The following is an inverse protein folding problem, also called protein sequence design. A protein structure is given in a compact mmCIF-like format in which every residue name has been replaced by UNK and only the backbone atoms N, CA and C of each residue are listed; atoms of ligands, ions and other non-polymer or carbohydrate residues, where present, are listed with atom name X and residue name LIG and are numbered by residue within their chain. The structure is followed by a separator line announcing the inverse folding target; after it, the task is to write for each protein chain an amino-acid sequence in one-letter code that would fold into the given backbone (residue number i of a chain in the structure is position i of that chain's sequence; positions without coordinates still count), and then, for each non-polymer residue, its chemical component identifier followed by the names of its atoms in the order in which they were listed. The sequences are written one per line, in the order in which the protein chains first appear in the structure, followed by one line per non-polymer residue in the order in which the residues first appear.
data_IF_997096404339
#
_entry.id   IF_997096404339
#
_cell.length_a   1.000
_cell.length_b   1.000
_cell.length_c   1.000
_cell.angle_alpha   90.00
_cell.angle_beta   90.00
_cell.angle_gamma   90.00
#
_symmetry.space_group_name_H-M   'P 1'
#
loop_
_entity.id
_entity.type
_entity.pdbx_description
1 polymer ?
#
# COMPACT_ATOMS: atom_id res chain seq x y z
N UNK A 1 7.70 -10.22 55.91
CA UNK A 1 8.97 -9.21 55.47
C UNK A 1 9.21 -8.35 54.29
N UNK A 2 8.93 -7.05 54.26
CA UNK A 2 8.87 -6.79 53.06
C UNK A 2 10.73 -6.19 53.10
N UNK A 3 11.01 -6.30 51.98
CA UNK A 3 11.88 -6.15 51.18
C UNK A 3 12.95 -4.51 51.38
N UNK A 4 13.67 -4.24 52.00
CA UNK A 4 14.45 -3.20 52.42
C UNK A 4 14.44 -2.11 51.14
N UNK A 5 13.56 -0.82 51.47
CA UNK A 5 13.34 0.63 50.57
C UNK A 5 14.70 0.29 49.21
N UNK A 6 16.11 0.38 50.06
CA UNK A 6 17.50 0.26 49.34
C UNK A 6 17.38 -0.75 47.99
N UNK A 7 16.94 -1.94 48.39
CA UNK A 7 17.44 -3.01 47.57
C UNK A 7 16.25 -2.73 46.13
N UNK A 8 14.84 -2.08 46.48
CA UNK A 8 14.39 -1.80 45.38
C UNK A 8 14.49 -0.52 44.99
N UNK A 9 15.09 0.18 45.20
CA UNK A 9 16.23 1.40 44.17
C UNK A 9 17.10 0.86 43.53
N UNK A 10 17.74 0.00 44.26
CA UNK A 10 19.05 -0.45 43.66
C UNK A 10 18.64 -1.38 41.79
N UNK A 11 17.69 -1.75 42.02
CA UNK A 11 16.76 -2.71 41.00
C UNK A 11 16.39 -1.73 39.90
N UNK A 12 15.46 -0.59 40.71
CA UNK A 12 14.96 0.48 39.79
C UNK A 12 16.15 1.12 38.95
N UNK A 13 17.26 1.39 39.70
CA UNK A 13 18.92 1.98 39.15
C UNK A 13 19.49 1.03 38.30
N UNK A 14 19.47 -0.19 38.04
CA UNK A 14 19.87 -1.54 37.30
C UNK A 14 18.88 -1.21 36.13
N UNK A 15 17.52 -1.47 35.86
CA UNK A 15 16.47 -1.65 35.34
C UNK A 15 16.81 -0.35 34.44
N UNK A 16 17.48 0.90 34.77
CA UNK A 16 17.16 2.13 34.21
C UNK A 16 18.45 2.00 33.37
N UNK A 17 19.69 1.66 34.25
CA UNK A 17 20.82 1.68 33.31
C UNK A 17 21.43 0.72 32.66
N UNK A 18 20.44 -0.76 32.43
CA UNK A 18 20.10 -1.19 31.17
C UNK A 18 18.92 -0.50 30.22
N UNK A 19 18.67 -0.41 30.50
CA UNK A 19 17.57 0.36 29.35
C UNK A 19 18.15 1.37 28.82
N UNK A 20 19.43 2.42 29.78
CA UNK A 20 20.41 3.21 28.95
C UNK A 20 21.56 2.45 28.12
N UNK A 21 21.92 1.54 28.43
CA UNK A 21 22.86 0.30 27.89
C UNK A 21 22.44 -0.29 26.60
N UNK A 22 21.00 -0.79 26.14
CA UNK A 22 20.24 -1.71 25.37
C UNK A 22 20.31 -0.35 24.29
N UNK A 23 19.70 1.58 24.61
CA UNK A 23 19.60 2.60 23.81
C UNK A 23 20.98 3.27 22.60
N UNK A 24 22.16 2.64 23.58
CA UNK A 24 23.18 3.05 22.75
C UNK A 24 24.08 2.02 22.03
N UNK A 25 23.60 0.75 22.03
CA UNK A 25 24.25 0.08 20.98
C UNK A 25 23.21 -0.80 20.12
N UNK A 26 21.92 0.06 19.53
CA UNK A 26 20.87 -0.75 18.49
C UNK A 26 21.14 0.94 17.60
N UNK A 27 22.49 1.08 16.75
CA UNK A 27 22.88 0.90 15.42
C UNK A 27 21.98 -0.26 15.15
N UNK A 28 20.77 -0.30 15.03
CA UNK A 28 20.00 -1.16 14.33
C UNK A 28 20.42 -0.86 12.38
N UNK A 29 21.15 -2.30 12.44
CA UNK A 29 21.44 -1.77 10.88
C UNK A 29 20.46 -1.77 10.07
N UNK A 30 19.99 -0.44 9.34
CA UNK A 30 18.69 -0.35 8.82
C UNK A 30 18.94 -1.37 7.51
N UNK A 31 17.99 -2.38 7.72
CA UNK A 31 17.66 -3.35 6.76
C UNK A 31 17.99 -2.64 5.21
N UNK A 32 18.59 -2.89 4.16
CA UNK A 32 19.38 -2.31 3.11
C UNK A 32 17.81 -3.02 2.35
N UNK A 33 17.20 -2.05 2.14
CA UNK A 33 15.64 -2.79 1.05
C UNK A 33 16.49 -2.88 -0.39
N UNK A 34 15.69 -3.49 -0.80
CA UNK A 34 16.42 -3.63 -2.64
C UNK A 34 15.14 -2.64 -3.79
N UNK A 35 14.01 -2.71 -3.15
CA UNK A 35 12.97 -2.57 -4.00
C UNK A 35 11.70 -1.09 -3.69
N UNK A 36 12.51 -0.68 -2.21
CA UNK A 36 12.07 0.26 -1.56
C UNK A 36 12.81 1.54 -0.63
N UNK A 37 12.40 2.66 -0.66
CA UNK A 37 13.13 3.49 0.57
C UNK A 37 12.44 3.49 1.26
N UNK A 38 12.75 3.32 2.69
CA UNK A 38 11.99 3.57 3.79
C UNK A 38 12.71 4.57 4.71
N UNK A 39 11.99 5.52 5.31
CA UNK A 39 12.69 6.69 5.95
C UNK A 39 11.50 7.09 6.89
N UNK A 40 12.17 7.34 8.24
CA UNK A 40 11.32 7.84 9.12
C UNK A 40 11.97 9.11 9.73
N UNK A 41 10.96 10.15 9.21
CA UNK A 41 11.20 12.06 9.93
C UNK A 41 10.58 12.40 10.41
N UNK A 42 10.72 13.34 11.40
CA UNK A 42 9.54 14.37 12.47
C UNK A 42 8.39 13.66 12.41
N UNK A 43 8.10 12.01 12.87
CA UNK A 43 6.72 11.21 13.45
C UNK A 43 6.06 10.91 11.93
N UNK A 44 6.86 11.08 10.70
CA UNK A 44 6.21 10.61 9.46
C UNK A 44 7.21 9.62 9.18
N UNK A 45 6.64 8.28 8.56
CA UNK A 45 7.24 7.09 7.93
C UNK A 45 7.02 7.37 6.37
N UNK A 46 7.97 7.53 5.82
CA UNK A 46 7.92 7.02 4.21
C UNK A 46 8.54 6.15 4.18
N UNK A 47 7.85 5.22 2.99
CA UNK A 47 7.75 3.62 2.26
C UNK A 47 7.46 4.69 0.38
N UNK A 48 8.39 4.23 0.03
CA UNK A 48 8.74 4.52 -1.61
C UNK A 48 8.83 3.54 -1.90
N UNK A 49 8.11 3.30 -2.95
CA UNK A 49 8.71 2.17 -4.27
C UNK A 49 9.70 2.03 -4.62
N UNK A 50 10.85 1.57 -5.03
CA UNK A 50 11.93 2.16 -5.79
C UNK A 50 12.07 1.47 -6.99
N UNK A 51 11.63 1.46 -8.13
CA UNK A 51 11.55 0.64 -8.80
C UNK A 51 10.98 1.60 -10.12
N UNK A 52 11.53 2.74 -10.61
CA UNK A 52 11.65 3.48 -11.50
C UNK A 52 11.57 2.77 -13.33
N UNK A 53 12.30 2.03 -13.20
CA UNK A 53 12.22 1.82 -14.62
C UNK A 53 11.56 0.74 -15.17
N UNK A 54 10.55 0.21 -14.00
CA UNK A 54 9.53 -0.39 -14.04
C UNK A 54 8.29 -0.26 -13.79
N UNK A 55 8.61 1.50 -13.89
CA UNK A 55 6.97 2.18 -13.37
C UNK A 55 6.87 1.61 -11.59
N UNK A 56 7.39 1.49 -11.24
CA UNK A 56 7.58 0.88 -9.61
C UNK A 56 6.38 -0.22 -9.97
N UNK A 57 5.92 -1.26 -10.74
CA UNK A 57 5.78 -2.45 -10.87
C UNK A 57 6.47 -3.26 -9.40
N UNK A 58 5.54 -3.79 -8.72
CA UNK A 58 5.85 -4.91 -7.46
C UNK A 58 5.77 -5.77 -7.80
N UNK A 59 6.94 -6.81 -7.13
CA UNK A 59 7.18 -8.40 -7.26
C UNK A 59 7.45 -8.87 -5.67
N UNK A 60 7.63 -10.05 -5.75
CA UNK A 60 7.38 -10.86 -4.43
C UNK A 60 8.39 -9.89 -3.45
N UNK A 61 9.66 -9.92 -4.03
CA UNK A 61 10.40 -9.35 -2.70
C UNK A 61 9.75 -7.91 -2.47
N UNK A 62 9.19 -7.03 -3.31
CA UNK A 62 8.72 -5.72 -3.21
C UNK A 62 7.56 -5.83 -2.34
N UNK A 63 6.62 -7.17 -1.93
CA UNK A 63 6.05 -6.85 -1.51
C UNK A 63 6.33 -7.25 -0.01
N UNK A 64 7.22 -8.42 0.11
CA UNK A 64 7.55 -8.92 1.49
C UNK A 64 8.56 -7.37 2.10
N UNK A 65 8.86 -6.57 1.22
CA UNK A 65 9.64 -5.35 1.90
C UNK A 65 8.96 -4.48 2.04
N UNK A 66 7.78 -4.33 1.55
CA UNK A 66 6.60 -3.54 2.17
C UNK A 66 6.01 -3.72 3.35
N UNK A 67 5.72 -5.08 3.43
CA UNK A 67 5.38 -5.85 4.75
C UNK A 67 6.40 -5.16 6.21
N UNK A 68 7.45 -5.46 5.93
CA UNK A 68 8.27 -5.26 6.97
C UNK A 68 8.11 -4.00 6.98
N UNK A 69 7.98 -2.68 5.87
CA UNK A 69 8.61 -1.16 6.37
C UNK A 69 7.06 -1.00 6.81
N UNK A 70 5.93 -1.53 6.46
CA UNK A 70 4.41 -1.33 7.81
C UNK A 70 4.30 -1.81 8.76
N UNK A 71 5.17 -2.92 9.03
CA UNK A 71 4.96 -3.23 10.32
C UNK A 71 6.15 -2.37 11.00
N UNK A 72 7.43 -2.11 10.74
CA UNK A 72 8.19 -1.43 11.56
C UNK A 72 7.07 -0.16 11.77
N UNK A 73 6.63 0.49 10.86
CA UNK A 73 6.49 1.88 11.00
C UNK A 73 4.79 1.81 12.04
N UNK A 74 4.23 0.66 11.67
CA UNK A 74 3.34 0.28 12.26
C UNK A 74 3.20 0.68 13.68
N UNK A 75 4.42 0.00 14.30
CA UNK A 75 4.47 -0.06 15.79
C UNK A 75 5.73 0.62 16.27
N UNK A 76 6.11 1.33 15.42
CA UNK A 76 7.20 2.58 16.04
C UNK A 76 6.50 3.60 16.94
N UNK A 77 6.58 3.67 17.78
CA UNK A 77 5.98 4.50 18.64
C UNK A 77 6.35 6.47 18.44
N UNK A 78 7.37 6.37 17.74
CA UNK A 78 7.76 7.84 17.08
C UNK A 78 7.05 8.10 15.97
N UNK A 79 6.21 7.26 15.21
CA UNK A 79 5.39 7.37 13.78
C UNK A 79 4.07 7.57 14.51
N UNK A 80 4.00 8.43 13.37
CA UNK A 80 2.02 9.13 13.90
C UNK A 80 1.54 8.95 12.26
N UNK A 81 1.84 9.05 11.23
CA UNK A 81 1.49 8.72 9.64
C UNK A 81 2.27 7.95 9.15
N UNK A 82 2.05 7.73 8.01
CA UNK A 82 2.48 6.83 7.09
C UNK A 82 2.30 7.25 5.37
N UNK A 83 3.38 7.46 5.30
CA UNK A 83 2.83 8.24 3.81
C UNK A 83 3.59 7.05 2.80
N UNK A 84 2.97 6.58 1.72
CA UNK A 84 3.05 5.29 0.69
C UNK A 84 3.16 6.17 -0.91
N UNK A 85 4.29 5.97 -1.24
CA UNK A 85 4.42 6.97 -2.78
C UNK A 85 5.40 5.80 -3.74
N UNK A 86 5.85 6.10 -4.59
CA UNK A 86 6.67 5.95 -5.92
C UNK A 86 7.66 6.61 -5.73
N UNK A 87 8.79 6.38 -6.69
CA UNK A 87 9.78 6.73 -6.73
C UNK A 87 9.99 7.40 -8.12
N UNK A 88 10.59 8.98 -8.67
CA UNK A 88 10.48 9.62 -9.40
C UNK A 88 9.35 9.73 -10.19
N UNK A 89 9.02 10.40 -10.76
CA UNK A 89 8.04 11.33 -11.59
C UNK A 89 6.94 11.04 -12.55
N UNK A 90 7.46 9.27 -12.90
CA UNK A 90 6.29 8.51 -13.96
C UNK A 90 5.30 7.97 -13.02
N UNK A 91 5.29 7.38 -12.08
CA UNK A 91 4.51 6.56 -11.61
C UNK A 91 4.74 6.37 -10.02
N UNK A 92 2.75 6.45 -9.06
CA UNK A 92 3.26 5.85 -7.91
C UNK A 92 3.42 4.32 -8.15
N UNK A 93 2.49 3.74 -8.47
CA UNK A 93 2.59 1.89 -8.98
C UNK A 93 1.96 1.46 -10.19
N UNK A 94 2.61 0.54 -11.12
CA UNK A 94 1.73 0.12 -12.04
C UNK A 94 1.13 -1.24 -11.72
N UNK A 95 1.34 -1.81 -10.82
CA UNK A 95 0.39 -3.17 -9.97
C UNK A 95 1.80 -4.00 -10.08
N UNK A 96 1.21 -6.03 -10.23
CA UNK A 96 2.38 -6.48 -10.86
C UNK A 96 3.35 -6.67 -11.95
N UNK A 97 4.41 -6.48 -11.23
CA UNK A 97 5.69 -7.02 -12.34
C UNK A 97 5.16 -7.62 -13.69
N UNK A 98 4.91 -7.91 -14.66
CA UNK A 98 4.60 -8.61 -15.98
C UNK A 98 5.24 -9.55 -16.33
N UNK A 99 6.65 -8.91 -15.86
CA UNK A 99 7.94 -9.23 -16.47
C UNK A 99 8.58 -10.46 -15.57
N UNK A 100 7.82 -10.77 -14.46
CA UNK A 100 8.30 -11.53 -13.32
C UNK A 100 6.78 -12.67 -13.39
N UNK A 101 5.56 -12.32 -14.34
CA UNK A 101 4.74 -13.27 -14.01
C UNK A 101 4.87 -14.14 -15.23
N UNK A 102 5.24 -16.07 -14.60
CA UNK A 102 4.67 -16.69 -15.26
C UNK A 102 3.82 -18.17 -15.22
N UNK A 103 2.59 -17.88 -14.99
CA UNK A 103 1.36 -18.16 -14.13
C UNK A 103 1.65 -18.03 -13.01
N UNK A 104 2.46 -17.31 -12.15
CA UNK A 104 2.44 -16.23 -11.28
C UNK A 104 3.51 -15.59 -10.74
N UNK A 105 3.84 -14.93 -9.62
CA UNK A 105 5.08 -14.11 -9.86
C UNK A 105 5.72 -15.10 -8.34
N UNK A 106 5.77 -16.40 -8.35
CA UNK A 106 7.24 -16.91 -7.81
C UNK A 106 7.70 -17.04 -6.79
N UNK A 107 6.65 -16.26 -5.85
CA UNK A 107 7.06 -16.01 -3.88
C UNK A 107 6.18 -16.68 -3.66
N UNK A 108 6.26 -16.26 -2.32
CA UNK A 108 4.55 -17.04 -1.41
C UNK A 108 3.01 -16.18 -1.77
N UNK A 109 2.26 -16.85 -1.15
CA UNK A 109 0.54 -15.96 -1.01
C UNK A 109 0.12 -17.21 -2.18
N UNK A 110 -0.98 -16.03 -2.02
CA UNK A 110 -1.71 -17.74 -3.04
C UNK A 110 -1.53 -17.59 -4.65
N UNK A 111 -1.31 -16.21 -5.25
CA UNK A 111 -0.37 -16.00 -6.32
C UNK A 111 0.56 -15.76 -6.72
N UNK A 112 1.54 -16.34 -5.56
CA UNK A 112 2.61 -16.13 -5.53
C UNK A 112 3.55 -14.48 -5.42
N UNK A 113 2.49 -14.03 -5.06
CA UNK A 113 2.71 -12.21 -3.91
C UNK A 113 1.90 -12.46 -2.45
N UNK A 114 2.06 -12.15 -1.04
CA UNK A 114 1.51 -11.61 -0.12
C UNK A 114 0.76 -10.62 -0.24
N UNK A 115 -0.46 -10.20 -1.30
CA UNK A 115 -1.23 -9.12 -0.99
C UNK A 115 -2.04 -9.24 -0.42
N UNK A 116 -2.84 -10.40 0.00
CA UNK A 116 -3.47 -10.51 1.08
C UNK A 116 -3.39 -9.59 2.55
N UNK A 117 -1.91 -10.48 2.98
CA UNK A 117 -1.45 -10.15 3.85
C UNK A 117 -1.17 -8.97 4.02
N UNK A 118 -0.25 -8.00 2.88
CA UNK A 118 0.01 -6.92 2.58
C UNK A 118 -1.38 -6.01 2.83
N UNK A 119 -1.88 -6.09 2.01
CA UNK A 119 -3.84 -5.18 2.44
C UNK A 119 -4.24 -5.44 3.61
N UNK A 120 -4.39 -6.52 4.22
CA UNK A 120 -4.60 -6.20 5.62
C UNK A 120 -3.68 -5.63 6.77
N UNK A 121 -2.45 -5.71 5.93
CA UNK A 121 -2.05 -4.81 7.45
C UNK A 121 -1.37 -3.77 6.86
N UNK A 122 -2.25 -3.17 5.99
CA UNK A 122 -2.00 -1.44 5.81
C UNK A 122 -3.63 -0.79 5.97
N UNK A 123 -4.77 -1.68 6.21
CA UNK A 123 -6.02 -1.79 6.83
C UNK A 123 -5.69 -1.36 8.62
N UNK A 124 -4.62 -2.77 9.25
CA UNK A 124 -4.73 -2.92 10.51
C UNK A 124 -3.77 -1.99 11.17
N UNK A 125 -2.57 -1.49 10.39
CA UNK A 125 -1.79 -0.34 11.12
C UNK A 125 -2.32 0.34 11.80
N UNK A 126 -2.45 0.65 13.30
CA UNK A 126 -3.29 2.05 14.25
C UNK A 126 -2.91 3.42 13.77
N UNK A 127 -2.00 3.90 12.66
CA UNK A 127 -1.75 4.79 11.83
C UNK A 127 -2.43 5.24 10.36
N UNK A 128 -2.92 6.47 10.03
CA UNK A 128 -3.24 6.93 8.88
C UNK A 128 -2.18 6.56 7.88
N UNK A 129 -2.47 6.15 7.23
CA UNK A 129 -1.63 5.90 5.65
C UNK A 129 -2.28 6.58 4.69
N UNK A 130 -1.33 7.61 4.49
CA UNK A 130 -1.72 8.66 2.77
C UNK A 130 -0.85 7.85 1.56
N UNK A 131 -1.60 7.97 0.55
CA UNK A 131 -1.34 7.89 -0.81
C UNK A 131 -0.69 9.15 -1.54
N UNK A 132 0.79 8.92 -1.21
CA UNK A 132 1.24 10.40 -2.59
C UNK A 132 1.56 9.85 -3.51
N UNK A 133 0.58 10.58 -4.62
CA UNK A 133 0.21 9.45 -5.95
C UNK A 133 0.82 10.44 -6.62
N UNK A 134 2.00 10.52 -7.19
CA UNK A 134 3.23 10.91 -8.41
C UNK A 134 2.75 11.01 -9.65
N UNK A 135 2.20 10.12 -9.94
CA UNK A 135 1.72 9.47 -11.73
C UNK A 135 1.34 8.33 -11.30
N UNK A 136 1.09 7.70 -12.12
CA UNK A 136 0.44 6.60 -12.87
C UNK A 136 -0.25 4.83 -11.54
N UNK A 137 -1.13 5.18 -11.21
CA UNK A 137 -1.74 4.10 -10.30
C UNK A 137 -2.73 3.29 -11.16
N UNK A 138 -2.01 2.39 -11.58
CA UNK A 138 -2.55 1.14 -12.42
C UNK A 138 -2.50 -0.08 -11.79
N UNK A 139 -3.98 -0.86 -12.02
CA UNK A 139 -3.89 -2.13 -11.44
C UNK A 139 -3.71 -2.47 -10.37
N UNK A 140 -3.00 -3.11 -9.87
CA UNK A 140 -2.58 -3.10 -8.19
C UNK A 140 -1.81 -2.28 -7.66
N UNK A 141 -1.35 -1.17 -8.32
CA UNK A 141 -1.29 0.29 -7.85
C UNK A 141 -2.04 1.16 -7.36
N UNK A 142 -3.70 1.28 -8.40
CA UNK A 142 -4.61 1.51 -7.99
C UNK A 142 -5.29 1.10 -6.96
N UNK A 143 -5.04 -0.33 -6.79
CA UNK A 143 -5.80 -1.06 -5.14
C UNK A 143 -4.81 -0.53 -4.36
N UNK A 144 -3.64 -0.18 -3.91
CA UNK A 144 -2.87 0.29 -2.97
C UNK A 144 -3.74 1.55 -2.65
N UNK A 145 -3.70 2.61 -4.02
CA UNK A 145 -4.24 4.30 -3.25
C UNK A 145 -5.57 3.97 -2.79
N UNK A 146 -6.42 2.46 -3.13
CA UNK A 146 -7.98 2.35 -2.93
C UNK A 146 -8.12 1.67 -1.19
N UNK A 147 -6.97 1.52 -1.19
CA UNK A 147 -6.09 0.84 0.53
C UNK A 147 -5.85 1.51 1.22
N UNK A 148 -4.98 3.12 1.05
CA UNK A 148 -4.75 3.86 1.57
C UNK A 148 -5.89 4.90 2.54
N UNK A 149 -5.87 5.10 3.77
CA UNK A 149 -6.79 5.72 4.48
C UNK A 149 -7.11 7.03 3.56
N UNK A 150 -6.06 8.07 3.02
CA UNK A 150 -5.94 9.43 2.17
C UNK A 150 -5.65 9.25 0.92
N UNK A 151 -5.40 9.73 -0.03
CA UNK A 151 -4.74 10.19 -0.71
C UNK A 151 -4.44 11.56 -1.37
N UNK A 152 -3.21 12.01 -1.77
CA UNK A 152 -3.57 12.89 -2.45
C UNK A 152 -2.74 13.11 -3.60
N UNK A 153 -3.08 13.47 -4.60
CA UNK A 153 -2.54 13.45 -6.48
C UNK A 153 -2.25 14.53 -6.76
N UNK A 154 -1.06 14.56 -7.51
CA UNK A 154 -0.55 15.10 -8.61
C UNK A 154 -1.49 15.65 -9.84
N UNK A 155 -2.03 16.54 -10.32
CA UNK A 155 -2.67 16.50 -11.43
C UNK A 155 -2.61 16.16 -12.82
N UNK A 156 -0.66 15.54 -12.46
CA UNK A 156 -0.63 14.86 -13.45
C UNK A 156 -1.01 13.30 -13.47
N UNK A 157 -1.21 12.66 -12.00
CA UNK A 157 -1.40 10.88 -11.76
C UNK A 157 -2.71 10.73 -12.66
N UNK A 158 -2.75 9.52 -13.01
CA UNK A 158 -3.26 8.83 -14.03
C UNK A 158 -3.80 7.53 -12.92
N UNK A 159 -5.18 7.31 -12.88
CA UNK A 159 -5.78 5.81 -12.38
C UNK A 159 -6.42 4.96 -13.51
N UNK A 160 -6.70 3.50 -12.96
CA UNK A 160 -7.87 2.80 -13.28
C UNK A 160 -7.24 1.23 -13.67
N UNK A 161 -7.94 0.18 -13.64
CA UNK A 161 -7.85 -0.60 -13.31
C UNK A 161 -7.48 -1.79 -15.29
N UNK A 162 -6.40 -2.51 -15.36
CA UNK A 162 -5.83 -3.16 -16.10
C UNK A 162 -6.07 -4.79 -16.88
N UNK A 163 -6.07 -5.38 -15.66
CA UNK A 163 -6.52 -6.69 -14.90
C UNK A 163 -7.72 -7.83 -16.27
N UNK A 164 -8.35 -7.45 -16.68
CA UNK A 164 -9.43 -7.55 -17.28
C UNK A 164 -8.42 -7.98 -19.39
N UNK A 165 -7.69 -7.07 -18.88
CA UNK A 165 -6.73 -6.76 -20.50
C UNK A 165 -5.35 -7.55 -20.65
N UNK A 166 -5.16 -7.86 -19.63
CA UNK A 166 -3.79 -8.06 -19.16
C UNK A 166 -3.47 -9.39 -18.38
N UNK A 167 -4.88 -10.55 -18.54
CA UNK A 167 -5.12 -11.39 -17.97
C UNK A 167 -5.03 -11.99 -16.45
N UNK A 168 -5.32 -10.65 -15.64
CA UNK A 168 -5.93 -10.55 -13.95
C UNK A 168 -6.78 -9.73 -13.55
N UNK A 169 -6.97 -10.43 -12.15
CA UNK A 169 -7.90 -9.05 -11.51
C UNK A 169 -7.93 -9.40 -10.12
N UNK A 170 -8.51 -7.95 -9.44
CA UNK A 170 -8.09 -8.52 -7.85
C UNK A 170 -9.91 -8.10 -7.85
N UNK A 171 -10.14 -9.57 -6.72
CA UNK A 171 -11.74 -9.36 -6.70
C UNK A 171 -12.10 -8.35 -5.15
N UNK A 172 -10.93 -8.70 -4.27
CA UNK A 172 -10.95 -8.15 -2.69
C UNK A 172 -11.20 -6.13 -2.97
N UNK A 173 -10.31 -6.19 -2.76
CA UNK A 173 -9.56 -4.50 -2.30
C UNK A 173 -9.75 -3.64 -3.73
N UNK A 174 -9.20 -4.57 -4.80
CA UNK A 174 -9.71 -4.08 -5.92
C UNK A 174 -11.07 -3.69 -6.77
N UNK A 175 -11.57 -4.79 -6.63
CA UNK A 175 -13.19 -4.38 -7.33
C UNK A 175 -13.97 -4.83 -5.65
N UNK A 176 -14.54 -5.22 -5.20
CA UNK A 176 -15.55 -4.77 -4.26
C UNK A 176 -15.20 -4.03 -3.22
N UNK A 177 -13.99 -3.71 -2.76
CA UNK A 177 -13.98 -2.57 -2.10
C UNK A 177 -13.83 -0.95 -2.54
N UNK A 178 -13.35 -1.25 -4.01
CA UNK A 178 -13.44 -0.55 -5.22
C UNK A 178 -14.76 0.51 -5.24
N UNK A 179 -15.77 -0.55 -5.33
CA UNK A 179 -16.92 -0.26 -4.99
C UNK A 179 -17.71 0.43 -3.89
N UNK A 180 -17.41 0.35 -2.39
CA UNK A 180 -17.51 1.46 -1.70
C UNK A 180 -16.98 2.79 -1.52
N UNK A 181 -15.73 2.78 -2.30
CA UNK A 181 -15.14 3.88 -2.54
C UNK A 181 -15.86 4.99 -3.98
N UNK A 182 -15.87 4.08 -5.14
CA UNK A 182 -16.31 5.21 -5.79
C UNK A 182 -17.52 4.69 -6.43
N UNK A 183 -18.58 4.04 -5.43
CA UNK A 183 -19.64 3.54 -5.82
C UNK A 183 -19.45 2.25 -7.53
N UNK A 184 -20.33 1.51 -7.07
CA UNK A 184 -20.62 0.37 -8.04
C UNK A 184 -20.90 0.19 -9.53
N UNK A 185 -21.09 1.16 -9.78
CA UNK A 185 -21.33 1.64 -11.07
C UNK A 185 -19.98 2.33 -12.17
N UNK A 186 -19.42 3.18 -11.09
CA UNK A 186 -18.34 3.87 -11.93
C UNK A 186 -16.92 2.25 -11.39
N UNK A 187 -17.16 1.94 -9.79
CA UNK A 187 -16.00 0.91 -9.95
C UNK A 187 -16.25 -0.20 -11.31
N UNK A 188 -17.29 -0.77 -11.51
CA UNK A 188 -18.25 -1.62 -13.24
C UNK A 188 -17.48 -1.25 -14.11
N UNK A 189 -17.26 0.16 -14.57
CA UNK A 189 -17.02 0.96 -15.59
C UNK A 189 -15.64 0.90 -15.51
N UNK A 190 -14.93 1.33 -14.63
CA UNK A 190 -13.18 0.91 -14.30
C UNK A 190 -12.57 -0.50 -14.86
N UNK A 191 -13.70 -1.29 -14.03
CA UNK A 191 -13.02 -3.13 -14.21
C UNK A 191 -13.39 -3.50 -15.81
N UNK A 192 -14.49 -3.18 -16.13
CA UNK A 192 -15.49 -3.52 -17.12
C UNK A 192 -14.91 -2.80 -18.49
N UNK A 193 -13.95 -1.99 -18.80
CA UNK A 193 -14.05 -0.68 -19.82
C UNK A 193 -12.26 -0.36 -19.91
N UNK A 194 -11.62 -1.02 -18.48
CA UNK A 194 -9.90 -1.00 -18.45
C UNK A 194 -9.59 0.55 -19.06
N UNK A 195 -10.97 1.41 -18.88
CA UNK A 195 -10.54 2.90 -18.92
C UNK A 195 -9.46 3.52 -18.14
N UNK A 196 -8.60 4.63 -18.12
CA UNK A 196 -7.76 5.54 -17.95
C UNK A 196 -8.62 6.85 -17.27
N UNK A 197 -8.33 7.25 -15.91
CA UNK A 197 -8.96 8.55 -15.85
C UNK A 197 -7.74 9.30 -15.37
N UNK A 198 -8.14 10.53 -15.13
CA UNK A 198 -7.49 11.79 -14.99
C UNK A 198 -7.26 11.73 -13.32
N UNK A 199 -6.49 12.90 -12.52
CA UNK A 199 -6.77 13.30 -11.22
C UNK A 199 -7.54 13.63 -10.91
N UNK A 200 -8.30 14.66 -11.91
CA UNK A 200 -9.78 15.57 -11.65
C UNK A 200 -10.58 14.80 -11.62
N UNK A 201 -11.00 13.12 -12.68
CA UNK A 201 -11.96 12.47 -12.31
C UNK A 201 -12.09 11.50 -11.23
N UNK A 202 -10.62 11.27 -10.81
CA UNK A 202 -10.54 10.50 -9.60
C UNK A 202 -11.12 11.53 -8.65
N UNK A 203 -10.75 12.55 -8.29
CA UNK A 203 -11.24 13.21 -7.46
C UNK A 203 -12.95 13.23 -7.04
N UNK A 204 -13.48 14.28 -8.47
CA UNK A 204 -15.12 14.03 -9.06
C UNK A 204 -15.50 12.20 -8.28
N UNK A 205 -15.07 11.53 -8.60
CA UNK A 205 -15.55 10.02 -8.14
C UNK A 205 -14.66 9.78 -6.66
N UNK A 206 -14.13 10.31 -6.05
CA UNK A 206 -13.89 9.91 -4.63
C UNK A 206 -13.08 9.04 -4.21
N UNK A 207 -12.41 8.55 -5.49
CA UNK A 207 -10.98 7.80 -5.33
C UNK A 207 -9.94 8.62 -4.73
N UNK A 208 -9.98 9.60 -5.15
CA UNK A 208 -8.39 10.63 -4.14
C UNK A 208 -9.48 12.27 -3.47
N UNK A 209 -8.54 12.37 -2.46
CA UNK A 209 -9.49 13.55 -1.20
C UNK A 209 -8.71 14.87 -2.18
N UNK A 210 -7.57 14.90 -2.84
CA UNK A 210 -7.05 16.05 -3.38
C UNK A 210 -6.46 15.82 -4.52
N UNK A 211 -6.14 16.76 -5.05
CA UNK A 211 -5.50 17.09 -6.49
C UNK A 211 -4.85 18.42 -6.57
N UNK A 212 -3.41 18.36 -6.55
CA UNK A 212 -2.82 19.64 -6.54
C UNK A 212 -1.58 19.52 -7.52
N UNK A 213 -0.90 21.01 -8.05
CA UNK A 213 0.16 20.86 -8.71
C UNK A 213 1.44 20.17 -8.78
N UNK A 214 1.84 19.18 -9.60
CA UNK A 214 2.55 18.25 -9.61
C UNK A 214 3.91 18.85 -8.29
N UNK A 215 4.39 19.90 -8.29
CA UNK A 215 5.60 20.83 -7.85
C UNK A 215 5.04 20.70 -6.48
N UNK A 216 3.76 20.82 -5.73
CA UNK A 216 3.11 21.48 -4.57
C UNK A 216 3.10 20.06 -3.87
N UNK A 217 2.83 18.90 -4.49
CA UNK A 217 2.40 17.74 -4.44
C UNK A 217 3.43 17.00 -2.33
N UNK A 218 4.76 17.31 -2.66
CA UNK A 218 5.21 17.31 -1.10
C UNK A 218 4.91 18.11 0.09
N UNK A 219 4.35 19.89 -0.67
CA UNK A 219 3.56 19.85 0.37
C UNK A 219 2.77 20.00 0.83
N UNK A 220 1.71 19.67 0.13
CA UNK A 220 0.27 19.56 0.60
C UNK A 220 0.48 18.05 1.16
N UNK A 221 1.20 17.23 0.94
CA UNK A 221 1.24 15.72 1.86
C UNK A 221 1.66 15.97 3.04
N UNK A 222 2.87 16.85 3.39
CA UNK A 222 3.35 17.23 4.60
C UNK A 222 2.36 18.26 5.54
N UNK A 223 1.76 19.36 4.80
CA UNK A 223 0.81 20.06 5.29
C UNK A 223 -0.51 18.84 6.02
N UNK A 224 -0.86 17.81 5.12
CA UNK A 224 -1.81 16.84 6.17
C UNK A 224 -1.21 16.19 6.72
N UNK A 225 -0.10 15.73 7.17
CA UNK A 225 0.68 14.56 7.63
C UNK A 225 0.90 15.70 9.06
N UNK A 226 1.47 16.96 9.30
CA UNK A 226 1.05 17.76 10.49
C UNK A 226 0.13 17.87 11.19
N UNK A 227 -0.90 18.35 10.46
CA UNK A 227 -2.16 18.13 10.65
C UNK A 227 -2.98 17.11 11.75
N UNK A 228 -2.52 16.09 10.67
CA UNK A 228 -2.71 14.47 11.51
C UNK A 228 -2.05 14.93 12.61
N UNK A 229 -0.75 14.81 12.66
CA UNK A 229 0.13 14.19 14.23
C UNK A 229 -0.24 15.12 14.86
N UNK A 230 -0.97 16.84 14.98
CA UNK A 230 -1.31 17.64 15.82
C UNK A 230 -2.96 16.77 16.67
N UNK A 231 -3.29 15.92 16.36
CA UNK A 231 -4.32 15.07 16.39
C UNK A 231 -3.86 13.84 17.96
N UNK A 232 -5.07 13.70 18.34
CA UNK A 232 -4.80 11.98 19.17
C UNK A 232 -4.57 11.22 18.34
N UNK A 233 -3.63 10.38 18.47
CA UNK A 233 -3.40 9.32 17.77
C UNK A 233 -4.09 7.92 18.20
N UNK A 234 -4.81 8.22 19.30
CA UNK A 234 -5.59 6.98 19.76
C UNK A 234 -6.90 7.10 19.44
N UNK A 235 -7.42 8.65 19.62
CA UNK A 235 -8.58 8.33 18.69
C UNK A 235 -8.44 8.42 16.82
N UNK A 236 -7.62 8.55 16.65
CA UNK A 236 -7.27 8.26 14.71
C UNK A 236 -7.58 6.75 14.92
N UNK A 237 -6.92 6.21 15.93
CA UNK A 237 -6.90 4.64 15.39
C UNK A 237 -8.19 3.93 15.54
N UNK A 238 -8.29 4.76 16.99
CA UNK A 238 -10.50 3.83 16.84
C UNK A 238 -11.27 4.77 15.56
N UNK A 239 -11.29 5.67 15.38
CA UNK A 239 -11.98 5.51 14.02
C UNK A 239 -11.60 5.01 12.73
N UNK A 240 -10.07 5.16 12.44
CA UNK A 240 -9.55 3.82 11.29
C UNK A 240 -10.54 2.78 11.47
N UNK A 241 -10.26 2.03 12.73
CA UNK A 241 -10.18 0.68 13.13
C UNK A 241 -12.04 0.55 12.91
N UNK A 242 -12.80 1.73 13.61
CA UNK A 242 -14.42 1.77 12.90
C UNK A 242 -14.75 1.78 11.55
N UNK A 243 -14.03 2.54 10.72
CA UNK A 243 -14.41 2.82 9.28
C UNK A 243 -13.78 1.57 8.75
N UNK A 244 -13.09 0.98 9.17
CA UNK A 244 -12.37 -0.68 8.34
C UNK A 244 -13.42 -1.73 9.02
N UNK A 245 -14.41 -1.64 9.99
CA UNK A 245 -14.86 -2.52 10.54
C UNK A 245 -16.20 -3.10 9.41
N UNK A 246 -16.81 -2.24 9.06
CA UNK A 246 -17.89 -1.97 8.02
C UNK A 246 -17.57 -2.50 6.90
N UNK A 247 -16.30 -2.75 6.66
CA UNK A 247 -16.28 -3.46 5.06
C UNK A 247 -14.58 -4.58 5.76
N UNK A 248 -14.60 -5.27 6.74
CA UNK A 248 -14.02 -6.47 7.09
C UNK A 248 -14.36 -8.11 6.38
N UNK A 249 -15.69 -7.89 5.96
CA UNK A 249 -16.18 -8.87 5.16
C UNK A 249 -15.14 -9.01 3.55
N UNK A 250 -14.87 -7.53 3.11
CA UNK A 250 -13.92 -7.60 2.24
C UNK A 250 -12.46 -8.57 2.29
N UNK A 251 -12.05 -8.57 3.21
CA UNK A 251 -10.66 -9.68 3.47
C UNK A 251 -11.22 -11.18 3.04
N UNK A 252 -12.46 -11.56 3.37
CA UNK A 252 -13.34 -13.09 3.10
C UNK A 252 -13.31 -13.09 1.38
N UNK A 253 -13.78 -12.29 0.75
CA UNK A 253 -13.93 -11.90 -0.25
C UNK A 253 -12.32 -12.02 -1.10
N UNK A 254 -11.51 -11.61 -0.61
CA UNK A 254 -10.23 -11.19 -1.16
C UNK A 254 -9.29 -12.57 -0.84
N UNK A 255 -9.21 -13.24 0.03
CA UNK A 255 -8.68 -15.13 0.11
C UNK A 255 -9.50 -15.53 -0.82
N UNK A 256 -11.01 -15.90 -0.78
CA UNK A 256 -11.52 -16.56 -2.03
C UNK A 256 -11.50 -15.66 -3.25
N UNK A 257 -11.22 -15.35 -3.63
CA UNK A 257 -10.99 -14.25 -5.15
C UNK A 257 -9.82 -14.87 -5.87
N UNK A 258 -8.40 -14.90 -4.74
CA UNK A 258 -7.39 -15.12 -4.96
C UNK A 258 -7.25 -16.47 -5.34
N UNK A 259 -7.84 -17.41 -4.73
CA UNK A 259 -7.87 -18.72 -5.13
C UNK A 259 -8.17 -18.88 -6.51
N UNK A 260 -9.50 -18.11 -6.82
CA UNK A 260 -10.22 -18.07 -8.28
C UNK A 260 -9.17 -17.94 -8.95
N UNK A 261 -8.21 -16.55 -8.69
CA UNK A 261 -7.13 -15.90 -9.64
C UNK A 261 -5.99 -16.87 -10.12
N UNK A 262 -5.84 -17.79 -8.61
CA UNK A 262 -4.78 -18.39 -9.24
C UNK A 262 -5.43 -19.34 -10.26
N UNK A 263 -6.33 -20.41 -10.03
CA UNK A 263 -7.47 -20.81 -11.16
C UNK A 263 -6.93 -20.37 -12.42
N UNK A 264 -7.67 -18.73 -12.69
CA UNK A 264 -7.35 -18.31 -13.83
C UNK A 264 -5.82 -18.29 -14.64
N UNK A 265 -5.01 -18.14 -13.14
CA UNK A 265 -3.58 -17.51 -14.27
C UNK A 265 -3.04 -19.07 -15.04
N UNK A 266 -3.93 -20.13 -14.95
CA UNK A 266 -3.81 -21.42 -15.85
C UNK A 266 -4.66 -21.55 -16.89
N UNK A 267 -5.51 -20.56 -17.07
CA UNK A 267 -6.40 -20.81 -17.91
C UNK A 267 -5.65 -19.89 -19.34
N UNK A 268 -6.14 -20.27 -20.85
CA UNK A 268 -5.80 -20.08 -21.84
C UNK A 268 -6.02 -18.13 -22.12
N UNK A 269 -7.01 -17.93 -21.21
CA UNK A 269 -7.51 -16.31 -21.60
C UNK A 269 -6.54 -15.86 -20.45
N UNK A 270 -5.78 -16.19 -19.37
CA UNK A 270 -5.20 -15.10 -18.35
C UNK A 270 -3.82 -15.03 -19.40
N UNK A 271 -3.19 -16.19 -19.93
CA UNK A 271 -1.97 -16.42 -20.44
C UNK A 271 -2.24 -15.52 -21.78
N UNK A 272 -2.86 -15.61 -22.79
CA UNK A 272 -3.36 -15.06 -23.71
C UNK A 272 -3.10 -13.34 -23.35
N UNK A 273 -3.58 -12.74 -22.04
CA UNK A 273 -3.75 -11.30 -21.70
C UNK A 273 -2.55 -10.68 -21.39
N UNK A 274 -1.67 -11.77 -21.14
CA UNK A 274 0.09 -11.53 -20.34
C UNK A 274 0.98 -11.44 -21.82
N UNK A 275 0.48 -12.08 -22.77
CA UNK A 275 0.89 -12.25 -24.05
C UNK A 275 1.00 -11.54 -24.62
N UNK A 276 -0.03 -11.06 -24.98
CA UNK A 276 -0.45 -9.76 -25.32
C UNK A 276 0.42 -8.81 -25.34
N UNK A 277 0.05 -8.06 -23.33
CA UNK A 277 0.95 -7.16 -23.38
C UNK A 277 2.21 -6.90 -23.15
N UNK A 278 2.89 -8.35 -23.41
CA UNK A 278 4.26 -8.54 -23.70
C UNK A 278 4.18 -8.34 -25.07
N UNK A 279 3.98 -8.86 -25.75
CA UNK A 279 4.02 -8.50 -27.30
C UNK A 279 3.29 -7.09 -27.83
N UNK A 280 2.72 -6.23 -27.35
CA UNK A 280 2.28 -4.80 -27.03
C UNK A 280 1.22 -5.42 -28.30
N UNK A 281 0.35 -6.03 -28.40
CA UNK A 281 -0.86 -6.50 -29.09
C UNK A 281 -1.92 -6.52 -28.62
N UNK A 282 -2.91 -6.54 -29.61
CA UNK A 282 -4.46 -6.16 -28.69
C UNK A 282 -4.49 -7.87 -28.17
N UNK A 283 -5.38 -8.17 -27.49
CA UNK A 283 -5.63 -9.62 -26.63
C UNK A 283 -6.48 -10.13 -27.82
N UNK A 284 -6.93 -11.23 -27.83
CA UNK A 284 -7.90 -12.10 -28.59
C UNK A 284 -8.37 -13.09 -27.67
N UNK A 285 -9.73 -12.67 -27.30
CA UNK A 285 -10.58 -13.70 -25.97
C UNK A 285 -11.14 -14.14 -26.61
N UNK A 286 -11.53 -14.59 -27.29
CA UNK A 286 -12.76 -14.74 -28.76
C UNK A 286 -12.23 -14.85 -30.30
#
# INVERSE_FOLDING_TARGET
MTAPLEELEARRQNFYNGAKRISSSMEMGMAEYSDIAFHIHEGIARITIDRPDRYNAFRALTCEELIDAFNKAGWDRSVGVIVLTGAGDKAFCTGGDQGTHEGGYGGRGTIGLPLEELHGLMRDVPKPVIARVNGFAIGGGNVLVTICDLAIASEKAVFGQVGPRVGSVDPGFGAAYLARVVGEKKAREIWFLCRRYSAQEALAMGMVNRVVPHAELDVEVDRWCKEILALSPTAIAIAKRACNADSDSIRGISAMGMQAVKLFYESPESKEGVAAFREKRTPRFR
#
